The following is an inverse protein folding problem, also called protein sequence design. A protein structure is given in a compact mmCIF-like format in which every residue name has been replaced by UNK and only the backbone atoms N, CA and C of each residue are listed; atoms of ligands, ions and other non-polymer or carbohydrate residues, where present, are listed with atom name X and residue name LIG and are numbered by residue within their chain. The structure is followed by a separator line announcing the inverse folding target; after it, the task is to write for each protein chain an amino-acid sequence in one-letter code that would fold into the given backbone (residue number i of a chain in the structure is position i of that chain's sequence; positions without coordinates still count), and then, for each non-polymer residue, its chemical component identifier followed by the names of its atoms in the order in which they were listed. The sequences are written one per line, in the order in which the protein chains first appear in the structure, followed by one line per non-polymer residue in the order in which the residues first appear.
data_IF_399606027548
#
_entry.id   IF_399606027548
#
_cell.length_a   1.000
_cell.length_b   1.000
_cell.length_c   1.000
_cell.angle_alpha   90.00
_cell.angle_beta   90.00
_cell.angle_gamma   90.00
#
_symmetry.space_group_name_H-M   'P 1'
#
loop_
_entity.id
_entity.type
_entity.pdbx_description
1 polymer ?
#
# COMPACT_ATOMS: atom_id res chain seq x y z
N UNK A 1 -5.15 -2.50 -12.62
CA UNK A 1 -4.93 -2.00 -11.14
C UNK A 1 -5.78 -2.71 -10.11
N UNK A 2 -5.05 -3.45 -9.01
CA UNK A 2 -5.90 -3.78 -7.72
C UNK A 2 -5.93 -2.62 -7.23
N UNK A 3 -7.21 -2.59 -6.46
CA UNK A 3 -7.45 -1.94 -5.15
C UNK A 3 -7.46 -2.52 -4.08
N UNK A 4 -6.91 -1.92 -3.17
CA UNK A 4 -7.23 -2.12 -1.70
C UNK A 4 -7.39 -1.11 -0.41
N UNK A 5 -8.64 -1.18 0.22
CA UNK A 5 -8.71 -0.53 1.04
C UNK A 5 -8.05 -0.94 2.37
N UNK A 6 -7.65 0.50 2.78
CA UNK A 6 -7.04 0.04 4.17
C UNK A 6 -7.74 1.01 5.13
N UNK A 7 -7.84 0.83 6.57
CA UNK A 7 -8.82 1.42 7.59
C UNK A 7 -7.57 2.44 8.42
N UNK A 8 -6.30 1.83 8.94
CA UNK A 8 -5.00 2.37 9.56
C UNK A 8 -3.96 2.73 9.06
N UNK A 9 -3.23 3.97 8.92
CA UNK A 9 -1.76 4.37 8.61
C UNK A 9 -1.30 3.90 10.00
N UNK A 10 -0.17 3.85 9.98
CA UNK A 10 1.01 3.66 11.32
C UNK A 10 2.34 4.24 10.93
N UNK A 11 3.11 5.31 11.50
CA UNK A 11 3.89 5.83 12.02
C UNK A 11 4.40 6.13 10.12
N UNK A 12 3.39 6.41 9.20
CA UNK A 12 3.48 7.32 7.87
C UNK A 12 3.07 6.03 7.10
N UNK A 13 2.96 4.75 7.41
CA UNK A 13 3.46 3.29 6.33
C UNK A 13 1.45 2.89 6.38
N UNK A 14 1.36 1.89 5.18
CA UNK A 14 0.15 1.48 5.09
C UNK A 14 0.46 0.29 4.86
N UNK A 15 0.25 -0.62 5.80
CA UNK A 15 0.10 -2.41 5.37
C UNK A 15 -0.80 -3.43 4.63
N UNK A 16 -0.32 -4.14 3.24
CA UNK A 16 -1.22 -4.60 2.84
C UNK A 16 -0.57 -6.15 2.98
N UNK A 17 -1.54 -7.01 2.74
CA UNK A 17 -1.33 -8.22 3.21
C UNK A 17 -1.03 -8.86 1.81
N UNK A 18 0.21 -9.55 2.22
CA UNK A 18 1.04 -10.15 1.00
C UNK A 18 0.55 -11.14 0.17
N UNK A 19 -1.01 -11.62 -0.09
CA UNK A 19 -1.64 -12.24 -1.27
C UNK A 19 -2.11 -11.25 -2.07
N UNK A 20 -2.37 -10.08 -2.05
CA UNK A 20 -2.76 -9.08 -2.37
C UNK A 20 -1.51 -8.45 -3.48
N UNK A 21 -0.62 -8.16 -2.64
CA UNK A 21 1.22 -7.83 -3.16
C UNK A 21 1.55 -8.93 -4.74
N UNK A 22 1.08 -10.23 -3.81
CA UNK A 22 1.75 -11.62 -4.85
C UNK A 22 0.80 -11.70 -6.15
N UNK A 23 -0.07 -11.16 -5.80
CA UNK A 23 -1.59 -11.08 -6.93
C UNK A 23 -1.30 -10.03 -7.95
N UNK A 24 -0.57 -8.75 -7.21
CA UNK A 24 0.03 -7.38 -8.36
C UNK A 24 1.23 -7.70 -8.99
N UNK A 25 1.76 -8.62 -8.16
CA UNK A 25 2.70 -9.25 -9.22
C UNK A 25 3.08 -10.13 -9.82
N UNK A 26 2.42 -11.05 -9.88
CA UNK A 26 1.83 -12.08 -10.83
C UNK A 26 0.70 -11.42 -12.01
N UNK A 27 0.15 -10.39 -11.66
CA UNK A 27 -0.42 -9.66 -12.89
C UNK A 27 -0.12 -8.70 -13.30
N UNK A 28 1.39 -8.76 -12.89
CA UNK A 28 2.17 -7.11 -13.33
C UNK A 28 1.06 -5.76 -13.40
N UNK A 29 0.03 -5.61 -12.95
CA UNK A 29 -0.04 -4.58 -12.42
C UNK A 29 -0.13 -3.79 -10.83
N UNK A 30 -0.43 -2.33 -10.79
CA UNK A 30 -0.51 -1.45 -10.19
C UNK A 30 -1.19 -1.69 -9.13
N UNK A 31 -0.76 -1.09 -7.72
CA UNK A 31 -1.64 -1.44 -6.82
C UNK A 31 -2.05 -0.14 -6.24
N UNK A 32 -3.38 0.16 -6.12
CA UNK A 32 -3.76 1.53 -5.36
C UNK A 32 -4.38 0.69 -3.83
N UNK A 33 -4.35 2.16 -2.94
CA UNK A 33 -4.21 1.62 -1.72
C UNK A 33 -5.37 2.92 -1.66
N UNK A 34 -6.80 2.68 -1.22
CA UNK A 34 -7.49 3.67 -0.90
C UNK A 34 -7.48 3.87 1.06
N UNK A 35 -7.25 5.10 2.06
CA UNK A 35 -7.32 5.45 3.16
C UNK A 35 -8.77 6.54 3.16
N UNK A 36 -9.51 6.21 3.84
CA UNK A 36 -10.68 7.15 3.77
C UNK A 36 -11.20 8.19 2.54
N UNK A 37 -11.15 9.46 2.23
CA UNK A 37 -10.85 9.95 1.13
C UNK A 37 -10.00 9.97 0.07
N UNK A 38 -8.47 9.85 0.42
CA UNK A 38 -7.70 9.95 -0.07
C UNK A 38 -7.02 8.81 -0.87
N UNK A 39 -6.11 8.45 -1.92
CA UNK A 39 -6.01 7.71 -2.95
C UNK A 39 -4.40 7.15 -2.89
N UNK A 40 -3.53 5.55 -2.71
CA UNK A 40 -2.31 6.49 -2.55
C UNK A 40 -2.05 5.51 -4.10
N UNK A 41 -1.59 5.32 -5.08
CA UNK A 41 -1.03 4.87 -6.31
C UNK A 41 0.53 4.33 -6.52
N UNK A 42 0.59 2.92 -6.85
CA UNK A 42 2.13 2.50 -6.46
C UNK A 42 2.01 1.59 -7.68
N UNK A 43 2.84 2.03 -8.82
CA UNK A 43 3.28 1.45 -9.87
C UNK A 43 3.98 0.29 -9.63
N UNK A 44 3.91 -0.44 -10.14
CA UNK A 44 4.08 -1.94 -10.52
C UNK A 44 5.46 -2.37 -10.40
N UNK A 45 6.70 -1.02 -10.69
CA UNK A 45 8.42 -1.29 -10.50
C UNK A 45 8.31 -0.83 -9.54
N UNK A 46 7.71 0.16 -8.61
CA UNK A 46 7.77 0.13 -7.19
C UNK A 46 7.25 -0.74 -6.66
N UNK A 47 6.83 -2.08 -7.03
CA UNK A 47 6.09 -3.15 -6.36
C UNK A 47 7.24 -4.03 -5.59
N UNK A 48 8.17 -4.12 -6.83
CA UNK A 48 9.75 -5.10 -6.46
C UNK A 48 10.48 -4.25 -4.97
N UNK A 49 10.19 -2.93 -5.04
CA UNK A 49 11.54 -2.26 -4.12
C UNK A 49 11.05 -2.09 -2.43
N UNK A 50 9.39 -3.16 -2.32
CA UNK A 50 8.72 -3.34 -1.02
C UNK A 50 9.68 -3.87 -0.05
N UNK A 51 9.30 -3.35 1.25
CA UNK A 51 10.04 -3.71 2.51
C UNK A 51 9.13 -4.69 3.40
N UNK A 52 9.42 -5.87 3.66
CA UNK A 52 8.88 -6.68 4.83
C UNK A 52 9.99 -5.73 6.36
N UNK A 53 9.20 -4.85 6.96
CA UNK A 53 9.63 -4.76 8.22
C UNK A 53 9.64 -5.65 8.47
N UNK A 54 8.26 -7.06 9.53
CA UNK A 54 8.09 -7.58 10.23
C UNK A 54 8.32 -8.86 9.57
N UNK A 55 8.68 -10.08 10.69
CA UNK A 55 8.90 -11.39 10.17
C UNK A 55 7.71 -11.86 10.44
N UNK A 56 6.65 -11.80 11.34
CA UNK A 56 5.82 -11.79 11.85
C UNK A 56 4.36 -12.62 10.81
N UNK A 57 4.34 -13.74 11.38
CA UNK A 57 2.99 -14.08 10.28
C UNK A 57 1.36 -14.08 11.60
N UNK A 58 0.28 -13.54 10.36
CA UNK A 58 -0.86 -13.65 11.25
C UNK A 58 -1.97 -14.12 10.88
N UNK A 59 -2.35 -14.91 11.37
CA UNK A 59 -3.57 -16.00 11.21
C UNK A 59 -4.82 -15.52 11.01
N UNK A 60 -5.36 -15.37 9.55
CA UNK A 60 -6.72 -15.08 9.07
C UNK A 60 -7.91 -15.44 9.80
N UNK A 61 -8.82 -14.91 10.52
CA UNK A 61 -9.64 -14.97 11.18
C UNK A 61 -11.04 -16.00 10.31
N UNK A 62 -10.74 -15.77 9.14
CA UNK A 62 -12.05 -16.19 8.41
C UNK A 62 -11.90 -17.50 7.69
N UNK A 63 -10.18 -18.30 7.43
CA UNK A 63 -10.24 -19.04 7.08
C UNK A 63 -9.19 -20.02 7.66
N UNK A 64 -8.40 -19.28 8.74
CA UNK A 64 -7.44 -19.96 9.10
C UNK A 64 -6.38 -19.82 8.62
N UNK A 65 -5.78 -19.54 7.29
CA UNK A 65 -4.82 -19.23 6.45
C UNK A 65 -3.73 -17.98 7.41
N UNK A 66 -2.21 -18.22 6.98
CA UNK A 66 -1.56 -17.30 7.22
C UNK A 66 -1.02 -16.61 6.36
N UNK A 67 -0.96 -15.27 6.55
CA UNK A 67 -0.78 -13.98 5.52
C UNK A 67 0.52 -13.38 6.60
N UNK A 68 1.26 -12.49 5.91
CA UNK A 68 2.01 -11.47 6.25
C UNK A 68 1.61 -9.86 5.72
N UNK A 69 2.20 -9.32 6.41
CA UNK A 69 2.37 -7.66 5.92
C UNK A 69 3.63 -7.17 5.15
N UNK A 70 3.26 -6.21 3.82
CA UNK A 70 3.96 -5.74 3.00
C UNK A 70 3.76 -3.94 3.51
N UNK A 71 4.66 -3.58 3.93
CA UNK A 71 4.47 -2.18 4.31
C UNK A 71 4.64 -1.26 3.32
N UNK A 72 4.23 -0.09 2.98
CA UNK A 72 4.43 1.04 2.54
C UNK A 72 4.31 2.11 2.86
N UNK A 73 5.59 2.96 2.49
CA UNK A 73 5.23 4.38 2.88
C UNK A 73 4.12 5.41 1.93
N UNK A 74 3.50 5.67 2.99
CA UNK A 74 2.15 6.20 3.14
C UNK A 74 2.11 7.83 2.11
N UNK A 75 2.08 8.00 0.63
CA UNK A 75 2.08 8.96 -0.41
C UNK A 75 0.44 9.24 -0.90
N UNK A 76 0.11 9.72 -0.07
CA UNK A 76 -1.62 10.31 -0.75
C UNK A 76 -1.14 10.66 -2.04
N UNK A 77 -1.52 10.73 -3.17
CA UNK A 77 -1.92 11.42 -4.36
C UNK A 77 -2.61 12.83 -4.14
N UNK A 78 -1.76 13.86 -4.35
CA UNK A 78 -2.15 14.54 -4.18
C UNK A 78 -1.98 15.77 -5.18
N UNK A 79 -3.38 16.13 -6.02
CA UNK A 79 -2.76 17.41 -7.26
C UNK A 79 -1.95 18.69 -6.69
N UNK A 80 -1.12 18.45 -7.73
CA UNK A 80 -0.10 19.61 -7.87
C UNK A 80 -0.88 20.85 -7.72
N UNK A 81 -0.15 21.72 -6.29
CA UNK A 81 -1.54 22.93 -6.00
C UNK A 81 -0.28 23.75 -7.12
N UNK A 82 -0.84 24.29 -8.07
CA UNK A 82 -0.05 24.95 -9.07
C UNK A 82 -0.02 26.21 -8.48
N UNK A 83 -0.67 26.54 -7.37
CA UNK A 83 -0.68 27.89 -6.63
C UNK A 83 0.24 28.34 -5.45
N UNK A 84 0.86 26.91 -5.26
CA UNK A 84 1.75 27.06 -4.27
C UNK A 84 3.11 28.01 -4.30
N UNK A 85 2.97 29.34 -3.71
CA UNK A 85 4.38 29.97 -3.65
C UNK A 85 5.46 29.48 -3.16
N UNK A 86 6.12 29.77 -3.84
CA UNK A 86 7.92 29.53 -2.91
C UNK A 86 8.19 30.08 -2.01
N UNK A 87 8.25 28.96 -0.57
CA UNK A 87 9.37 29.80 0.67
C UNK A 87 10.22 30.33 0.47
N UNK A 88 10.27 31.88 0.38
CA UNK A 88 11.27 32.75 0.02
C UNK A 88 12.83 32.20 0.76
#
# INVERSE_FOLDING_TARGET
MIKVRVDKIFLGKVSVRDYIYKKALRKKESLGIEHGKEFMFIPYDKLKKAKQYTKDTFKSKFNGKDYKLVDFDWKPYKEENVDQGRLL
#
